data_IF_028514056089
#
_entry.id   IF_028514056089
#
_cell.length_a   1.000
_cell.length_b   1.000
_cell.length_c   1.000
_cell.angle_alpha   90.00
_cell.angle_beta   90.00
_cell.angle_gamma   90.00
#
_symmetry.space_group_name_H-M   'P 1'
#
loop_
_entity.id
_entity.type
_entity.pdbx_description
1 polymer ?
#
# COMPACT_ATOMS: atom_id res chain seq x y z
N UNK A 1 34.26 19.92 -13.14
CA UNK A 1 33.07 20.33 -13.41
C UNK A 1 32.25 19.25 -12.69
N UNK A 2 31.86 19.65 -11.76
CA UNK A 2 31.31 18.36 -10.92
C UNK A 2 29.93 17.65 -11.29
N UNK A 3 29.94 16.26 -11.28
CA UNK A 3 28.85 15.58 -11.86
C UNK A 3 28.07 15.62 -10.96
N UNK A 4 27.08 16.45 -11.22
CA UNK A 4 25.47 16.30 -10.61
C UNK A 4 24.94 15.03 -10.71
N UNK A 5 25.18 14.48 -9.86
CA UNK A 5 24.40 12.97 -9.69
C UNK A 5 23.14 13.56 -9.56
N UNK A 6 22.32 13.31 -10.55
CA UNK A 6 20.75 13.29 -10.86
C UNK A 6 20.33 12.78 -9.30
N UNK A 7 20.54 12.71 -8.44
CA UNK A 7 19.42 12.34 -7.45
C UNK A 7 18.09 12.01 -7.48
N UNK A 8 17.49 10.92 -8.45
CA UNK A 8 16.20 10.81 -8.34
C UNK A 8 15.80 10.33 -7.37
N UNK A 9 15.30 11.44 -5.91
CA UNK A 9 15.35 11.26 -4.73
C UNK A 9 13.28 10.28 -5.18
N UNK A 10 13.18 9.15 -4.95
CA UNK A 10 12.06 8.84 -5.58
C UNK A 10 11.20 8.46 -4.55
N UNK A 11 9.82 9.73 -4.78
CA UNK A 11 8.66 9.26 -3.96
C UNK A 11 8.17 8.06 -3.07
N UNK A 12 9.13 7.40 -3.09
CA UNK A 12 8.59 5.78 -2.54
C UNK A 12 9.40 5.99 -1.03
N UNK A 13 8.81 6.14 0.26
CA UNK A 13 8.78 6.51 1.63
C UNK A 13 8.49 5.15 2.12
N UNK A 14 9.70 4.77 3.05
CA UNK A 14 9.30 3.44 4.17
C UNK A 14 9.18 4.00 5.09
N UNK A 15 8.52 3.59 6.01
CA UNK A 15 8.28 4.19 7.65
C UNK A 15 8.09 2.78 8.07
N UNK A 16 9.00 2.14 9.03
CA UNK A 16 9.17 1.08 9.82
C UNK A 16 8.28 1.12 11.55
N UNK A 17 7.65 -0.04 11.91
CA UNK A 17 7.26 0.40 13.33
C UNK A 17 6.05 1.30 13.64
N UNK A 18 5.60 1.66 12.51
CA UNK A 18 3.86 2.61 12.26
C UNK A 18 3.08 1.74 13.15
N UNK A 19 3.05 0.37 13.40
CA UNK A 19 2.02 -0.36 14.17
C UNK A 19 3.04 -1.00 15.35
N UNK A 20 2.36 -1.22 16.45
CA UNK A 20 2.90 -2.25 16.67
C UNK A 20 2.78 -3.83 16.30
N UNK A 21 3.25 -4.47 16.99
CA UNK A 21 2.64 -6.32 17.31
C UNK A 21 1.36 -6.19 17.67
N UNK A 22 1.37 -5.99 18.88
CA UNK A 22 -0.15 -6.19 18.83
C UNK A 22 -1.47 -5.38 18.64
N UNK A 23 -1.07 -4.49 17.95
CA UNK A 23 -2.20 -3.92 17.01
C UNK A 23 -2.28 -4.59 15.81
N UNK A 24 -1.42 -5.61 15.14
CA UNK A 24 -0.86 -5.53 13.76
C UNK A 24 -1.64 -7.27 14.17
N UNK A 25 -1.48 -7.83 15.38
CA UNK A 25 -2.10 -9.38 15.57
C UNK A 25 -3.81 -9.00 15.78
N UNK A 26 -4.47 -8.00 16.62
CA UNK A 26 -5.62 -7.82 16.91
C UNK A 26 -6.30 -7.07 15.75
N UNK A 27 -5.84 -6.70 14.53
CA UNK A 27 -6.49 -6.51 12.71
C UNK A 27 -6.61 -7.83 12.16
N UNK A 28 -5.57 -8.65 12.71
CA UNK A 28 -5.70 -10.24 11.78
C UNK A 28 -6.40 -11.39 12.49
N UNK A 29 -6.30 -11.00 13.89
CA UNK A 29 -7.79 -11.53 14.50
C UNK A 29 -8.79 -10.90 13.87
N UNK A 30 -9.02 -10.10 14.16
CA UNK A 30 -10.30 -9.36 13.36
C UNK A 30 -11.11 -9.48 12.10
N UNK A 31 -10.00 -9.68 11.35
CA UNK A 31 -10.54 -9.80 9.94
C UNK A 31 -10.24 -11.41 9.97
N UNK A 32 -9.74 -12.16 10.47
CA UNK A 32 -10.28 -14.00 10.13
C UNK A 32 -11.52 -13.66 11.07
N UNK A 33 -11.60 -13.66 12.48
CA UNK A 33 -13.24 -13.69 13.01
C UNK A 33 -14.27 -12.88 11.92
N UNK A 34 -13.89 -12.25 11.09
CA UNK A 34 -15.00 -11.59 10.18
C UNK A 34 -15.21 -11.88 8.61
N UNK A 35 -15.34 -13.07 8.53
CA UNK A 35 -15.02 -13.64 7.39
C UNK A 35 -16.36 -13.94 6.54
N UNK A 36 -17.59 -13.60 7.20
CA UNK A 36 -18.56 -13.34 6.45
C UNK A 36 -18.82 -11.93 5.75
N UNK A 37 -17.74 -10.83 5.84
CA UNK A 37 -17.79 -9.79 5.32
C UNK A 37 -16.69 -9.73 4.05
N UNK A 38 -15.65 -11.30 3.99
CA UNK A 38 -15.06 -11.00 2.60
C UNK A 38 -15.28 -10.75 1.77
N UNK A 39 -14.93 -9.86 1.02
CA UNK A 39 -15.30 -9.58 -0.27
C UNK A 39 -13.80 -10.42 -1.26
N UNK A 40 -14.74 -11.68 -2.16
CA UNK A 40 -13.41 -11.73 -2.78
C UNK A 40 -12.85 -11.82 -4.10
N UNK A 41 -11.89 -10.56 -4.43
CA UNK A 41 -11.86 -10.28 -5.58
C UNK A 41 -10.86 -11.43 -6.30
N UNK A 42 -11.13 -11.82 -7.38
CA UNK A 42 -10.39 -12.72 -8.58
C UNK A 42 -10.71 -12.60 -10.00
N UNK A 43 -10.28 -11.33 -10.65
CA UNK A 43 -9.80 -11.51 -11.93
C UNK A 43 -8.80 -11.86 -12.93
N UNK A 44 -9.08 -12.57 -13.66
CA UNK A 44 -8.34 -13.27 -14.71
C UNK A 44 -8.25 -12.62 -15.97
N UNK A 45 -7.56 -11.94 -17.08
CA UNK A 45 -7.81 -11.43 -18.19
C UNK A 45 -6.57 -11.20 -18.80
N UNK A 46 -6.66 -10.77 -20.01
CA UNK A 46 -5.60 -10.61 -20.64
C UNK A 46 -4.67 -9.54 -20.40
N UNK A 47 -4.93 -8.99 -19.50
CA UNK A 47 -4.09 -7.78 -18.66
C UNK A 47 -3.09 -8.17 -17.69
N UNK A 48 -3.86 -9.56 -17.11
CA UNK A 48 -3.21 -10.10 -16.18
C UNK A 48 -3.99 -10.59 -14.64
N UNK A 49 -3.87 -10.81 -13.62
CA UNK A 49 -4.52 -11.47 -12.57
C UNK A 49 -4.50 -10.78 -11.05
N UNK A 50 -5.52 -10.39 -10.89
CA UNK A 50 -5.90 -10.00 -9.36
C UNK A 50 -6.58 -11.41 -8.69
N UNK A 51 -6.12 -11.59 -7.17
CA UNK A 51 -6.67 -12.70 -6.63
C UNK A 51 -6.03 -11.97 -5.21
N UNK A 52 -7.12 -12.19 -4.41
CA UNK A 52 -7.11 -11.82 -2.56
C UNK A 52 -8.00 -11.80 -2.30
N UNK A 53 -8.95 -12.18 -0.44
CA UNK A 53 -9.86 -11.50 -0.01
C UNK A 53 -9.73 -10.47 0.31
N UNK A 54 -10.18 -9.41 1.22
CA UNK A 54 -10.70 -7.55 1.60
C UNK A 54 -12.02 -7.51 2.26
N UNK A 55 -11.78 -7.06 2.87
CA UNK A 55 -12.75 -6.01 4.06
C UNK A 55 -12.78 -4.37 3.75
N UNK A 56 -14.00 -3.78 3.07
CA UNK A 56 -13.82 -2.44 3.19
C UNK A 56 -14.39 -2.02 4.81
N UNK A 57 -13.60 -1.18 5.20
CA UNK A 57 -13.96 -1.00 7.16
C UNK A 57 -15.28 -0.52 6.70
N UNK A 58 -15.25 0.89 6.17
CA UNK A 58 -16.37 1.91 6.09
C UNK A 58 -17.65 1.22 5.72
N UNK A 59 -17.66 0.17 5.40
CA UNK A 59 -19.14 -0.55 5.49
C UNK A 59 -19.84 -1.67 6.40
N UNK A 60 -18.85 -1.25 8.05
CA UNK A 60 -19.22 -2.21 8.63
C UNK A 60 -18.48 -1.10 10.01
N UNK A 61 -20.13 -1.15 10.59
CA UNK A 61 -19.87 -0.57 11.99
C UNK A 61 -18.58 -0.88 13.02
N UNK A 62 -18.36 -2.10 13.49
CA UNK A 62 -17.31 -2.76 14.31
C UNK A 62 -16.43 -2.69 13.86
N UNK A 63 -15.69 -1.50 12.55
CA UNK A 63 -14.59 -1.29 12.04
C UNK A 63 -14.63 0.38 12.78
N UNK A 64 -15.34 0.93 12.65
CA UNK A 64 -15.46 2.22 12.50
C UNK A 64 -14.37 3.18 13.49
N UNK A 65 -14.08 2.47 15.12
CA UNK A 65 -13.22 2.86 15.79
C UNK A 65 -11.15 2.80 15.48
N UNK A 66 -11.13 1.76 14.66
CA UNK A 66 -10.08 1.28 13.50
C UNK A 66 -9.87 1.99 12.81
N UNK A 67 -11.05 2.54 11.69
CA UNK A 67 -10.67 3.30 10.70
C UNK A 67 -10.40 4.93 11.19
N UNK A 68 -11.32 5.25 12.27
CA UNK A 68 -10.84 6.39 12.72
C UNK A 68 -8.89 6.61 13.29
N UNK A 69 -9.15 5.43 14.21
CA UNK A 69 -7.26 5.31 14.32
C UNK A 69 -5.98 5.09 13.66
N UNK A 70 -6.24 4.87 12.49
CA UNK A 70 -6.11 4.95 11.18
C UNK A 70 -5.59 5.73 10.88
N UNK A 71 -6.73 6.75 10.65
CA UNK A 71 -6.56 8.06 9.86
C UNK A 71 -5.77 9.04 10.58
N UNK A 72 -5.72 9.06 11.80
CA UNK A 72 -4.09 9.39 12.55
C UNK A 72 -2.90 9.33 12.74
N UNK A 73 -2.91 7.85 11.84
CA UNK A 73 -1.72 7.16 12.07
C UNK A 73 -1.18 8.17 10.21
N UNK A 74 -2.22 7.81 9.21
CA UNK A 74 -1.84 8.37 7.89
C UNK A 74 -1.67 9.66 8.12
N UNK A 75 -2.44 10.53 8.81
CA UNK A 75 -2.36 12.16 8.50
C UNK A 75 -0.82 12.74 9.32
N UNK A 76 -0.27 11.74 9.96
CA UNK A 76 1.11 12.18 10.91
C UNK A 76 2.39 11.20 9.73
N UNK A 77 1.81 10.38 9.11
CA UNK A 77 3.15 9.42 8.28
C UNK A 77 2.59 10.71 6.96
N UNK A 78 1.73 11.63 6.56
CA UNK A 78 1.53 12.42 5.30
C UNK A 78 2.73 13.33 5.67
N UNK A 79 2.38 14.17 7.18
CA UNK A 79 3.60 15.13 7.65
C UNK A 79 4.87 14.62 7.65
N UNK A 80 5.04 13.74 7.96
CA UNK A 80 6.60 13.20 7.92
C UNK A 80 6.76 13.41 6.17
N UNK A 81 5.72 12.78 4.97
CA UNK A 81 6.74 12.54 3.60
C UNK A 81 6.19 13.86 3.21
N UNK A 82 5.70 14.73 3.49
CA UNK A 82 5.67 16.11 3.22
C UNK A 82 7.30 16.98 3.25
N UNK A 83 7.93 16.41 4.52
CA UNK A 83 9.22 16.81 4.94
C UNK A 83 10.13 16.19 3.67
N UNK A 84 10.18 14.38 4.35
CA UNK A 84 11.22 13.69 3.48
C UNK A 84 11.16 14.00 2.17
N UNK A 85 10.27 13.83 1.14
CA UNK A 85 10.04 14.16 -0.01
C UNK A 85 9.80 15.54 -0.20
N UNK A 86 10.55 16.92 0.88
CA UNK A 86 10.39 18.04 0.49
C UNK A 86 9.13 19.02 -0.22
N UNK A 87 8.45 18.54 -0.10
CA UNK A 87 7.17 19.19 -0.75
C UNK A 87 6.45 19.87 -0.31
N UNK A 88 6.70 20.85 -1.34
CA UNK A 88 6.21 22.38 -1.13
C UNK A 88 4.72 22.53 -0.82
N UNK A 89 4.16 24.16 -0.64
CA UNK A 89 2.80 24.37 -0.33
C UNK A 89 2.11 24.24 -1.68
N UNK A 90 2.18 24.51 -2.81
CA UNK A 90 1.84 24.47 -4.23
C UNK A 90 2.00 23.06 -4.53
N UNK A 91 2.46 22.25 -4.13
CA UNK A 91 2.73 20.78 -5.02
C UNK A 91 1.57 19.93 -3.91
N UNK A 92 0.96 20.40 -2.90
CA UNK A 92 0.13 19.88 -2.22
C UNK A 92 -1.37 20.13 -2.16
N UNK A 93 -2.42 19.55 -2.40
CA UNK A 93 -3.50 20.22 -2.23
C UNK A 93 -4.10 20.84 -0.87
N UNK A 94 -5.06 21.91 -0.87
CA UNK A 94 -5.14 22.16 0.24
C UNK A 94 -6.04 21.66 0.82
N UNK A 95 -7.03 21.34 -0.09
CA UNK A 95 -8.01 20.34 0.62
C UNK A 95 -7.96 19.06 0.25
N UNK A 96 -7.94 17.89 0.47
CA UNK A 96 -8.58 16.48 0.14
C UNK A 96 -8.76 15.69 1.23
N UNK A 97 -9.03 14.02 0.60
CA UNK A 97 -10.05 13.31 1.08
C UNK A 97 -9.25 11.85 0.99
N UNK A 98 -9.54 11.22 1.90
CA UNK A 98 -9.39 10.02 2.07
C UNK A 98 -10.29 8.68 1.61
N UNK A 99 -10.06 7.74 0.76
CA UNK A 99 -10.92 6.58 0.75
C UNK A 99 -10.87 5.74 1.73
N UNK A 100 -11.73 4.93 1.49
CA UNK A 100 -12.28 4.02 2.45
C UNK A 100 -11.02 3.11 2.58
N UNK A 101 -10.88 2.50 4.25
CA UNK A 101 -9.71 1.81 4.34
C UNK A 101 -10.22 0.45 4.12
N UNK A 102 -8.92 -0.31 3.64
CA UNK A 102 -9.37 -1.54 3.17
C UNK A 102 -8.36 -2.75 4.20
N UNK A 103 -9.09 -3.80 4.74
CA UNK A 103 -7.32 -4.53 4.71
C UNK A 103 -7.77 -5.93 3.60
N UNK A 104 -6.71 -6.40 3.22
CA UNK A 104 -6.36 -7.27 2.45
C UNK A 104 -5.81 -8.97 2.80
N UNK A 105 -5.92 -9.97 2.64
CA UNK A 105 -5.34 -10.81 2.62
C UNK A 105 -5.12 -11.84 1.62
N UNK A 106 -3.72 -12.11 1.42
CA UNK A 106 -3.49 -12.74 0.02
C UNK A 106 -2.61 -14.10 0.67
N UNK A 107 -3.30 -15.44 0.19
CA UNK A 107 -2.76 -16.74 0.88
C UNK A 107 -1.40 -16.75 0.39
N UNK A 108 -0.53 -18.10 0.85
CA UNK A 108 0.74 -17.97 0.39
C UNK A 108 0.38 -19.56 -0.56
N UNK A 109 -0.56 -19.76 -1.85
CA UNK A 109 -0.90 -20.31 -2.95
C UNK A 109 -0.28 -20.08 -3.91
N UNK A 110 -0.35 -20.63 -5.31
CA UNK A 110 -0.08 -20.50 -6.72
C UNK A 110 -0.27 -19.67 -7.47
N UNK A 111 -1.78 -18.50 -6.96
CA UNK A 111 -2.23 -17.83 -7.45
C UNK A 111 -2.54 -16.87 -6.85
N UNK A 112 -3.29 -16.39 -5.71
CA UNK A 112 -2.98 -14.76 -5.02
C UNK A 112 -1.87 -13.74 -5.12
N UNK A 113 -2.21 -12.79 -6.03
CA UNK A 113 -1.46 -11.79 -6.52
C UNK A 113 -2.22 -10.92 -6.52
N UNK A 114 -1.92 -9.62 -7.30
CA UNK A 114 -2.18 -8.43 -8.23
C UNK A 114 -0.83 -8.13 -8.98
N UNK A 115 -1.08 -8.71 -10.65
CA UNK A 115 0.18 -8.43 -11.33
C UNK A 115 0.33 -6.96 -11.25
N UNK A 116 1.14 -6.46 -12.39
CA UNK A 116 1.56 -5.46 -12.51
C UNK A 116 0.74 -4.49 -12.99
N UNK A 117 0.45 -3.45 -12.06
CA UNK A 117 -0.49 -1.85 -12.90
C UNK A 117 0.03 -1.16 -12.18
N UNK A 118 -0.95 0.73 -11.99
CA UNK A 118 -0.80 0.96 -11.77
C UNK A 118 -2.03 1.78 -10.87
N UNK A 119 -2.10 2.72 -9.83
CA UNK A 119 -3.63 3.25 -9.03
C UNK A 119 -4.73 3.91 -9.70
N UNK A 120 -4.05 4.25 -10.75
CA UNK A 120 -4.65 5.80 -11.56
C UNK A 120 -4.59 5.00 -12.99
N UNK A 121 -5.98 4.80 -13.42
CA UNK A 121 -6.00 4.40 -15.05
C UNK A 121 -7.17 5.40 -15.69
N UNK A 122 -8.42 5.29 -15.30
CA UNK A 122 -8.96 6.51 -15.59
C UNK A 122 -9.99 7.34 -15.00
N UNK A 123 -10.83 7.70 -15.09
CA UNK A 123 -11.62 9.64 -14.75
C UNK A 123 -11.99 8.99 -13.09
N UNK A 124 -12.23 8.10 -13.00
CA UNK A 124 -13.09 7.48 -11.46
C UNK A 124 -11.84 7.62 -10.52
N UNK A 125 -10.87 7.25 -10.84
CA UNK A 125 -9.73 6.54 -10.15
C UNK A 125 -8.80 7.95 -10.39
N UNK A 126 -8.54 9.15 -11.07
CA UNK A 126 -8.03 9.89 -11.79
C UNK A 126 -7.95 11.24 -10.42
N UNK A 127 -8.29 11.19 -9.35
CA UNK A 127 -8.49 11.69 -8.47
C UNK A 127 -7.33 11.35 -6.75
N UNK A 128 -6.50 10.05 -7.18
CA UNK A 128 -5.77 9.48 -6.55
C UNK A 128 -4.67 9.96 -6.83
N UNK A 129 -3.60 10.79 -5.17
CA UNK A 129 -2.51 11.54 -5.75
C UNK A 129 -1.09 10.73 -4.55
N UNK A 130 -1.79 10.04 -3.89
CA UNK A 130 -0.64 9.23 -2.77
C UNK A 130 -1.35 7.90 -2.34
N UNK A 131 -0.73 6.39 -2.33
CA UNK A 131 -1.13 5.45 -1.33
C UNK A 131 -0.78 5.33 -0.47
N UNK A 132 -1.06 4.60 0.65
CA UNK A 132 -0.56 4.02 1.96
C UNK A 132 -0.86 2.38 1.84
N UNK A 133 0.17 1.52 1.78
CA UNK A 133 -0.03 0.42 2.51
C UNK A 133 0.85 -0.19 3.83
N UNK A 134 0.06 -0.16 4.42
CA UNK A 134 0.66 -1.34 5.83
C UNK A 134 0.88 -2.27 6.01
N UNK A 135 1.74 -3.10 6.19
CA UNK A 135 2.13 -4.41 6.60
C UNK A 135 1.69 -4.54 7.53
N UNK A 136 1.00 -5.80 7.57
CA UNK A 136 0.59 -6.55 8.94
C UNK A 136 1.35 -7.74 10.18
N UNK A 137 1.85 -8.18 8.64
CA UNK A 137 3.08 -9.22 9.53
C UNK A 137 4.46 -9.07 8.54
N UNK A 138 5.17 -9.97 8.82
CA UNK A 138 6.30 -10.15 8.04
C UNK A 138 5.72 -11.55 7.36
N UNK A 139 6.78 -11.29 6.19
CA UNK A 139 6.51 -12.73 4.79
C UNK A 139 8.12 -12.86 5.02
N UNK A 140 8.08 -13.96 4.60
CA UNK A 140 9.87 -14.29 4.98
C UNK A 140 10.15 -14.53 3.57
N UNK A 141 9.49 -15.22 2.89
CA UNK A 141 9.31 -15.44 0.81
C UNK A 141 8.74 -15.29 0.37
N UNK A 142 8.88 -14.54 -1.14
CA UNK A 142 7.48 -13.65 -1.44
C UNK A 142 6.84 -12.55 -0.70
N UNK A 143 5.85 -12.24 -1.59
CA UNK A 143 4.42 -11.02 -1.10
C UNK A 143 5.15 -9.74 -1.59
N UNK A 144 6.43 -9.53 -1.82
CA UNK A 144 7.22 -7.84 -2.01
C UNK A 144 6.33 -7.50 -2.89
N UNK A 145 5.91 -5.68 -2.47
CA UNK A 145 5.73 -4.73 -3.59
C UNK A 145 6.40 -4.40 -4.80
N UNK A 146 6.64 -4.62 -5.75
CA UNK A 146 7.42 -5.24 -6.61
C UNK A 146 7.03 -3.99 -7.94
N UNK A 147 8.10 -2.63 -7.79
CA UNK A 147 8.39 -1.60 -8.78
C UNK A 147 9.01 -2.16 -9.53
N UNK A 148 7.85 -2.41 -11.05
CA UNK A 148 8.42 -3.16 -12.07
C UNK A 148 9.37 -2.47 -12.98
N UNK A 149 8.95 -0.93 -13.13
CA UNK A 149 10.07 0.06 -14.00
C UNK A 149 10.98 0.60 -13.27
N UNK A 150 11.57 -0.06 -11.80
CA UNK A 150 12.59 0.88 -11.24
C UNK A 150 13.65 -0.47 -10.36
N UNK A 151 15.13 0.44 -10.46
CA UNK A 151 15.57 -0.45 -9.90
C UNK A 151 16.60 0.20 -8.48
N UNK A 152 16.59 -0.61 -7.65
CA UNK A 152 17.92 0.00 -6.69
C UNK A 152 18.95 0.65 -7.03
N UNK A 153 19.08 2.08 -6.69
CA UNK A 153 20.10 3.08 -6.91
C UNK A 153 21.40 2.40 -7.36
N UNK A 154 21.92 2.29 -8.44
CA UNK A 154 23.62 2.42 -8.56
C UNK A 154 23.93 0.60 -8.82
N UNK A 155 22.31 -0.29 -8.77
CA UNK A 155 22.21 -1.18 -8.87
C UNK A 155 21.51 -1.79 -10.45
N UNK A 156 21.48 -3.35 -10.51
CA UNK A 156 20.72 -3.33 -11.24
C UNK A 156 19.27 -4.40 -10.79
N UNK A 157 19.25 -4.13 -9.36
CA UNK A 157 18.57 -4.79 -8.84
C UNK A 157 16.81 -4.27 -8.50
N UNK A 158 16.21 -4.98 -8.76
CA UNK A 158 14.72 -4.78 -8.85
C UNK A 158 14.42 -3.75 -7.54
N UNK A 159 13.46 -2.98 -7.44
CA UNK A 159 13.27 -2.31 -6.50
C UNK A 159 12.15 -3.09 -5.80
N UNK A 160 11.80 -3.62 -5.05
CA UNK A 160 10.74 -4.29 -4.30
C UNK A 160 11.26 -4.39 -2.65
N UNK A 161 9.62 -4.08 -2.24
CA UNK A 161 9.76 -3.89 -0.62
C UNK A 161 9.26 -4.95 -0.09
N UNK A 162 9.65 -5.50 0.78
CA UNK A 162 9.43 -6.75 1.55
C UNK A 162 8.52 -6.92 2.74
N UNK A 163 7.35 -7.16 2.67
CA UNK A 163 6.40 -7.37 4.11
C UNK A 163 7.10 -7.08 4.88
N UNK A 164 6.97 -6.26 5.74
CA UNK A 164 7.63 -6.49 7.55
C UNK A 164 6.37 -5.78 8.12
N UNK A 165 6.28 -6.31 9.50
CA UNK A 165 5.26 -6.03 10.01
C UNK A 165 5.03 -4.40 10.48
N UNK A 166 4.19 -4.17 10.69
CA UNK A 166 3.86 -2.41 11.27
C UNK A 166 4.88 -1.37 10.38
N UNK A 167 5.37 -2.00 9.14
CA UNK A 167 5.77 -1.09 8.01
C UNK A 167 5.13 -0.05 7.30
N UNK A 168 4.74 1.28 7.17
CA UNK A 168 4.01 1.68 6.05
C UNK A 168 4.80 2.17 5.07
N UNK A 169 4.21 1.68 3.65
CA UNK A 169 5.07 1.82 2.41
C UNK A 169 4.23 2.80 1.59
N UNK A 170 4.76 3.98 1.55
CA UNK A 170 3.89 5.59 1.03
C UNK A 170 4.76 6.05 -0.61
N UNK A 171 3.79 5.86 -1.96
CA UNK A 171 3.88 5.89 -3.23
C UNK A 171 2.73 7.17 -4.14
N UNK A 172 3.10 7.45 -4.84
CA UNK A 172 2.33 7.97 -5.44
C UNK A 172 1.68 7.31 -6.83
N UNK A 173 0.42 7.18 -6.79
CA UNK A 173 -0.63 6.61 -8.06
C UNK A 173 -0.63 5.99 -8.85
N UNK A 174 0.50 7.14 -9.55
CA UNK A 174 0.34 7.63 -10.85
C UNK A 174 1.03 6.51 -11.78
N UNK A 175 1.06 6.41 -13.25
CA UNK A 175 2.02 5.99 -14.40
C UNK A 175 3.59 5.49 -14.11
N UNK A 176 4.01 6.13 -13.35
CA UNK A 176 5.23 6.19 -13.05
C UNK A 176 5.54 5.15 -12.01
N UNK A 177 4.84 4.60 -11.17
CA UNK A 177 4.84 3.83 -10.13
C UNK A 177 4.21 2.89 -10.61
N UNK A 178 4.48 1.67 -11.43
CA UNK A 178 4.33 0.63 -12.14
C UNK A 178 4.93 -0.29 -11.24
N UNK A 179 3.94 -0.47 -10.12
CA UNK A 179 3.84 -1.95 -9.63
C UNK A 179 3.10 -3.30 -9.33
N UNK A 180 3.38 -4.34 -8.43
CA UNK A 180 2.95 -5.28 -8.78
C UNK A 180 2.83 -5.46 -7.06
N UNK A 181 2.29 -6.51 -6.35
CA UNK A 181 1.71 -7.19 -5.12
C UNK A 181 2.50 -8.73 -5.39
N UNK A 182 3.66 -8.92 -5.47
CA UNK A 182 3.93 -10.75 -5.83
C UNK A 182 3.19 -11.54 -4.60
N UNK A 183 2.98 -12.82 -5.19
CA UNK A 183 2.68 -14.32 -4.39
C UNK A 183 3.71 -13.77 -2.92
N UNK A 184 2.47 -14.41 -2.30
CA UNK A 184 3.71 -15.05 -0.86
C UNK A 184 3.73 -16.10 -0.65
N UNK A 185 4.81 -16.80 0.09
CA UNK A 185 5.31 -18.27 -0.60
C UNK A 185 5.54 -18.75 1.33
N UNK A 186 6.19 -17.85 2.18
CA UNK A 186 6.24 -18.83 3.36
C UNK A 186 5.12 -18.56 4.35
N UNK A 187 4.22 -17.74 4.14
CA UNK A 187 2.62 -17.36 4.85
C UNK A 187 1.93 -16.66 4.22
N UNK A 188 0.84 -16.37 4.54
CA UNK A 188 -0.52 -15.75 4.20
C UNK A 188 0.10 -14.06 4.55
N UNK A 189 -0.61 -12.89 3.72
CA UNK A 189 0.29 -11.54 3.86
C UNK A 189 -0.98 -11.08 3.77
N UNK A 190 -1.06 -10.12 4.81
CA UNK A 190 -2.01 -9.16 5.50
C UNK A 190 -1.21 -7.34 4.96
N UNK A 191 -2.20 -6.64 4.50
CA UNK A 191 -2.19 -5.27 4.90
C UNK A 191 -3.36 -4.41 4.44
N UNK A 192 -3.19 -3.29 5.17
CA UNK A 192 -4.31 -2.31 4.96
C UNK A 192 -3.94 -1.36 4.37
N UNK A 193 -5.11 -0.82 3.38
CA UNK A 193 -4.71 0.11 2.19
C UNK A 193 -5.66 0.92 2.16
N UNK A 194 -4.96 2.26 1.89
CA UNK A 194 -5.93 3.59 1.43
C UNK A 194 -5.07 4.75 0.26
N UNK A 195 -6.01 5.48 -0.06
CA UNK A 195 -5.19 6.41 -0.94
C UNK A 195 -5.96 8.08 -0.31
N UNK A 196 -5.01 8.82 -0.29
CA UNK A 196 -5.17 10.56 -0.35
C UNK A 196 -5.68 10.39 -1.92
N UNK A 197 -7.03 11.60 -1.97
CA UNK A 197 -7.54 11.71 -3.22
C UNK A 197 -7.59 13.79 -3.29
N UNK A 198 -8.34 13.77 -4.24
CA UNK A 198 -8.67 15.23 -4.58
C UNK A 198 -9.93 15.43 -4.70
N UNK A 199 -10.50 16.32 -3.70
CA UNK A 199 -12.16 16.95 -3.11
C UNK A 199 -12.36 17.73 -4.11
#
# INVERSE_FOLDING_TARGET
>A
MSSRKMVMDNFIKIYDDVLDKVSCETLIEKFEDSHEYYDTVHLEDQSGVISFEQITLANHPEWKEIQEGLMEIFQDHIMRYKIDCKIHAKQWPENYGYEAVRIKRYLPNDYDRFDSHVDVLNYETARRFLAFFIYLNDVEEGGETHFANLQKIGTYIPYQIKPKRGRMLMFPPLWMWYHAGLKPVSGKKYLLHSYCHYV
#
